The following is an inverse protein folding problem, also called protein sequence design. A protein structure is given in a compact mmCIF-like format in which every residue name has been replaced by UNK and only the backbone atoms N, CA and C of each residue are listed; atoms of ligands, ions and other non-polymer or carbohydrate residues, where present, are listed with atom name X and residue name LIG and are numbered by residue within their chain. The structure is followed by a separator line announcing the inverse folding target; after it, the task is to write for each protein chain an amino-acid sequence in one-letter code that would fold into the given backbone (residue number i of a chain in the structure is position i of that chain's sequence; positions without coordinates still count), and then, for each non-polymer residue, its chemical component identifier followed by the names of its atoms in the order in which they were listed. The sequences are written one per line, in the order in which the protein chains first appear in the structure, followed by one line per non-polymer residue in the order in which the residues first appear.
data_IF_938748283620
#
_entry.id   IF_938748283620
#
_cell.length_a   1.000
_cell.length_b   1.000
_cell.length_c   1.000
_cell.angle_alpha   90.00
_cell.angle_beta   90.00
_cell.angle_gamma   90.00
#
_symmetry.space_group_name_H-M   'P 1'
#
loop_
_entity.id
_entity.type
_entity.pdbx_description
1 polymer ?
#
# COMPACT_ATOMS: atom_id res chain seq x y z
N UNK A 1 -21.78 46.93 -11.12
CA UNK A 1 -21.27 45.40 -10.17
C UNK A 1 -20.22 44.81 -10.93
N UNK A 2 -19.16 44.97 -11.17
CA UNK A 2 -18.50 44.60 -12.22
C UNK A 2 -17.77 42.92 -12.00
N UNK A 3 -18.10 42.09 -12.48
CA UNK A 3 -17.32 40.59 -12.39
C UNK A 3 -15.87 40.31 -12.69
N UNK A 4 -15.32 40.32 -11.28
CA UNK A 4 -14.15 40.19 -12.01
C UNK A 4 -13.77 38.88 -12.32
N UNK A 5 -13.29 38.55 -14.14
CA UNK A 5 -13.13 37.81 -14.63
C UNK A 5 -11.32 37.55 -13.73
N UNK A 6 -11.71 35.69 -13.32
CA UNK A 6 -10.31 35.76 -12.15
C UNK A 6 -9.33 35.46 -14.00
N UNK A 7 -7.93 36.19 -13.87
CA UNK A 7 -6.96 35.70 -14.65
C UNK A 7 -6.44 34.08 -14.44
N UNK A 8 -6.53 33.59 -15.78
CA UNK A 8 -5.96 32.39 -15.74
C UNK A 8 -4.28 32.09 -15.17
N UNK A 9 -3.75 32.76 -15.47
CA UNK A 9 -2.50 32.86 -14.94
C UNK A 9 -1.95 33.04 -13.48
N UNK A 10 -2.78 33.08 -12.64
CA UNK A 10 -2.66 33.02 -11.40
C UNK A 10 -2.94 31.29 -10.53
N UNK A 11 -3.13 30.31 -11.32
CA UNK A 11 -3.54 29.20 -10.34
C UNK A 11 -2.27 28.52 -9.21
N UNK A 12 -2.20 28.07 -8.74
CA UNK A 12 -1.13 27.38 -7.30
C UNK A 12 -0.43 26.65 -8.25
N UNK A 13 0.80 26.69 -8.71
CA UNK A 13 1.12 25.43 -9.23
C UNK A 13 2.60 24.59 -8.29
N UNK A 14 2.22 23.14 -8.33
CA UNK A 14 2.67 22.60 -7.32
C UNK A 14 3.48 21.19 -7.76
N UNK A 15 4.80 21.78 -7.05
CA UNK A 15 6.12 20.35 -7.15
C UNK A 15 5.73 19.26 -6.87
N UNK A 16 6.22 18.14 -8.08
CA UNK A 16 5.85 16.91 -7.86
C UNK A 16 5.71 16.11 -6.54
N UNK A 17 6.70 16.27 -5.27
CA UNK A 17 6.49 16.10 -4.32
C UNK A 17 5.04 16.28 -3.13
N UNK A 18 4.18 17.15 -3.68
CA UNK A 18 3.11 17.85 -3.44
C UNK A 18 1.95 16.97 -3.96
N UNK A 19 2.43 16.90 -5.41
CA UNK A 19 1.29 16.28 -5.76
C UNK A 19 1.22 14.58 -5.60
N UNK A 20 2.79 14.06 -5.42
CA UNK A 20 2.80 12.73 -4.73
C UNK A 20 1.71 12.39 -3.29
N UNK A 21 1.89 13.68 -2.49
CA UNK A 21 1.35 13.42 -1.46
C UNK A 21 -0.28 13.76 -1.21
N UNK A 22 -0.61 14.84 -2.32
CA UNK A 22 -2.05 15.00 -2.05
C UNK A 22 -2.65 13.84 -3.10
N UNK A 23 -2.38 12.85 -4.29
CA UNK A 23 -2.78 11.69 -4.73
C UNK A 23 -2.53 11.03 -4.17
N UNK A 24 -1.50 10.47 -3.75
CA UNK A 24 -0.75 9.15 -3.16
C UNK A 24 -0.05 7.91 -4.18
N UNK A 25 0.45 9.34 -5.57
CA UNK A 25 0.66 8.32 -6.03
C UNK A 25 2.42 8.77 -6.55
N UNK A 26 3.27 7.89 -6.18
CA UNK A 26 4.68 8.21 -6.26
C UNK A 26 4.96 8.96 -7.00
N UNK A 27 6.46 9.92 -6.91
CA UNK A 27 6.73 10.72 -7.93
C UNK A 27 7.21 9.85 -9.17
N UNK A 28 7.63 9.05 -8.98
CA UNK A 28 8.24 7.55 -9.91
C UNK A 28 7.44 7.07 -11.32
N UNK A 29 6.15 7.23 -10.60
CA UNK A 29 4.86 6.76 -11.48
C UNK A 29 3.82 7.95 -11.89
N UNK A 30 4.23 8.64 -11.45
CA UNK A 30 3.65 10.31 -12.25
C UNK A 30 4.68 10.47 -13.29
N UNK A 31 6.29 10.56 -13.02
CA UNK A 31 7.16 10.32 -13.97
C UNK A 31 7.03 9.50 -15.34
N UNK A 32 6.13 8.37 -15.11
CA UNK A 32 5.91 7.49 -15.48
C UNK A 32 4.80 7.81 -16.55
N UNK A 33 4.01 7.86 -16.19
CA UNK A 33 2.88 8.28 -16.40
C UNK A 33 2.92 9.64 -17.23
N UNK A 34 3.48 10.47 -16.95
CA UNK A 34 4.18 11.61 -18.52
C UNK A 34 4.97 11.35 -19.49
N UNK A 35 6.18 10.30 -19.51
CA UNK A 35 7.26 9.94 -20.09
C UNK A 35 6.71 9.05 -21.40
N UNK A 36 6.05 7.90 -20.38
CA UNK A 36 5.91 6.50 -21.47
C UNK A 36 4.24 6.65 -21.86
N UNK A 37 3.67 7.46 -21.43
CA UNK A 37 1.86 7.59 -21.51
C UNK A 37 1.02 8.71 -22.08
N UNK A 38 1.92 9.25 -22.17
CA UNK A 38 1.53 11.43 -22.26
C UNK A 38 0.35 11.24 -21.05
N UNK A 39 -0.18 10.91 -19.79
CA UNK A 39 -0.98 10.93 -19.32
C UNK A 39 -1.19 12.15 -18.76
N UNK A 40 -0.14 12.73 -18.22
CA UNK A 40 0.49 14.37 -17.66
C UNK A 40 0.99 14.87 -18.85
N UNK A 41 0.72 16.28 -18.60
CA UNK A 41 1.91 17.15 -18.64
C UNK A 41 2.32 18.86 -18.18
N UNK A 42 2.81 17.96 -16.75
CA UNK A 42 3.30 19.37 -15.96
C UNK A 42 4.54 20.28 -16.95
N UNK A 43 3.94 21.52 -16.19
CA UNK A 43 5.01 22.51 -16.53
C UNK A 43 6.37 22.34 -15.97
N UNK A 44 7.61 23.25 -16.77
CA UNK A 44 8.96 23.45 -16.28
C UNK A 44 9.44 24.72 -15.90
N UNK A 45 9.94 24.59 -15.00
CA UNK A 45 10.62 25.40 -14.70
C UNK A 45 11.93 26.00 -15.62
N UNK A 46 12.70 26.97 -15.54
CA UNK A 46 13.84 27.16 -15.97
C UNK A 46 15.01 26.23 -15.65
N UNK A 47 14.78 25.53 -14.85
CA UNK A 47 15.76 24.93 -13.90
C UNK A 47 15.70 23.32 -14.21
N UNK A 48 14.50 22.98 -14.75
CA UNK A 48 13.84 21.82 -15.26
C UNK A 48 13.09 21.05 -14.23
N UNK A 49 12.62 21.90 -13.37
CA UNK A 49 11.79 20.94 -12.16
C UNK A 49 10.36 21.32 -13.01
N UNK A 50 9.48 19.74 -12.79
CA UNK A 50 8.17 20.20 -13.05
C UNK A 50 7.01 20.47 -12.15
N UNK A 51 6.35 21.32 -12.13
CA UNK A 51 5.57 22.28 -11.80
C UNK A 51 3.75 21.37 -12.13
N UNK A 52 2.72 21.45 -11.45
CA UNK A 52 2.04 20.89 -12.15
C UNK A 52 0.64 21.66 -11.39
N UNK A 53 -0.51 21.59 -12.22
CA UNK A 53 -1.47 22.72 -12.05
C UNK A 53 -2.31 21.98 -11.34
N UNK A 54 -3.49 22.60 -10.88
CA UNK A 54 -4.79 22.16 -10.18
C UNK A 54 -5.44 20.88 -10.98
N UNK A 55 -5.47 21.39 -12.53
CA UNK A 55 -6.12 20.25 -13.27
C UNK A 55 -5.18 19.28 -13.57
N UNK A 56 -3.54 19.33 -13.64
CA UNK A 56 -2.93 17.90 -13.55
C UNK A 56 -3.10 17.03 -12.16
N UNK A 57 -3.94 17.41 -10.91
CA UNK A 57 -3.65 17.17 -10.08
C UNK A 57 -5.62 16.28 -10.08
N UNK A 58 -6.61 17.12 -10.20
CA UNK A 58 -7.53 16.31 -11.20
C UNK A 58 -7.34 15.29 -12.23
N UNK A 59 -6.62 15.44 -12.87
CA UNK A 59 -6.04 14.39 -14.06
C UNK A 59 -5.74 13.44 -13.66
N UNK A 60 -4.43 13.43 -12.45
CA UNK A 60 -4.38 12.20 -11.77
C UNK A 60 -5.33 11.22 -11.26
N UNK A 61 -5.88 12.35 -9.95
CA UNK A 61 -7.11 12.02 -9.54
C UNK A 61 -8.29 11.13 -10.42
N UNK A 62 -8.22 11.29 -11.90
CA UNK A 62 -9.26 10.43 -12.71
C UNK A 62 -8.37 9.13 -13.59
N UNK A 63 -7.39 9.17 -13.57
CA UNK A 63 -6.29 8.39 -13.78
C UNK A 63 -6.65 7.17 -12.76
N UNK A 64 -6.48 7.48 -11.16
CA UNK A 64 -6.73 6.75 -10.36
C UNK A 64 -7.86 6.26 -10.37
N UNK A 65 -9.48 7.11 -10.77
CA UNK A 65 -10.16 6.23 -10.80
C UNK A 65 -10.40 5.16 -12.06
N UNK A 66 -9.76 5.43 -12.83
CA UNK A 66 -9.76 4.38 -14.12
C UNK A 66 -9.25 2.73 -14.10
N UNK A 67 -7.58 3.42 -13.40
CA UNK A 67 -7.16 2.16 -12.88
C UNK A 67 -7.71 1.42 -11.57
N UNK A 68 -8.33 2.25 -10.66
CA UNK A 68 -9.40 1.31 -9.63
C UNK A 68 -10.57 0.58 -10.55
N UNK A 69 -11.05 1.09 -11.38
CA UNK A 69 -11.79 0.41 -12.17
C UNK A 69 -11.10 -0.75 -12.90
N UNK A 70 -10.01 -1.05 -12.68
CA UNK A 70 -9.37 -2.17 -13.88
C UNK A 70 -8.24 -1.70 -15.15
N UNK A 71 -8.97 -0.43 -15.51
CA UNK A 71 -8.85 0.08 -16.87
C UNK A 71 -6.72 -0.13 -16.78
N UNK A 72 -6.24 -0.67 -17.90
CA UNK A 72 -5.13 -0.73 -18.18
C UNK A 72 -4.74 0.52 -18.19
N UNK A 73 -3.67 1.15 -17.59
CA UNK A 73 -2.97 2.10 -18.42
C UNK A 73 -2.25 2.69 -19.73
N UNK A 74 -2.31 1.77 -20.58
CA UNK A 74 -1.35 1.88 -21.45
C UNK A 74 -3.28 2.49 -22.35
N UNK A 75 -4.42 2.40 -21.52
CA UNK A 75 -5.74 2.48 -22.17
C UNK A 75 -6.38 3.75 -21.92
N UNK A 76 -6.01 4.00 -20.45
CA UNK A 76 -6.34 5.34 -19.70
C UNK A 76 -6.49 6.26 -20.42
N UNK A 77 -5.52 6.48 -21.48
CA UNK A 77 -5.44 8.05 -22.27
C UNK A 77 -6.25 8.24 -22.97
N UNK A 78 -6.83 7.41 -24.04
CA UNK A 78 -8.37 7.97 -24.55
C UNK A 78 -9.21 7.58 -23.79
N UNK A 79 -9.25 7.17 -22.84
CA UNK A 79 -10.71 7.40 -21.82
C UNK A 79 -10.58 9.00 -21.32
N UNK A 80 -9.53 9.28 -21.24
CA UNK A 80 -9.67 10.68 -20.68
C UNK A 80 -9.59 11.90 -21.41
N UNK A 81 -9.28 11.50 -22.90
CA UNK A 81 -9.45 12.34 -24.42
C UNK A 81 -10.94 12.35 -24.41
N UNK A 82 -11.79 11.35 -23.95
CA UNK A 82 -13.31 11.17 -24.39
C UNK A 82 -13.94 12.63 -23.77
N UNK A 83 -14.60 13.15 -23.73
CA UNK A 83 -16.31 13.68 -22.84
C UNK A 83 -16.94 13.48 -22.31
N UNK A 84 -16.60 13.44 -20.60
CA UNK A 84 -18.00 12.72 -19.84
C UNK A 84 -18.86 11.84 -20.38
N UNK A 85 -18.41 10.62 -20.65
CA UNK A 85 -19.96 9.46 -20.72
C UNK A 85 -20.83 9.62 -19.59
N UNK A 86 -22.10 9.89 -19.63
CA UNK A 86 -23.19 9.60 -18.70
C UNK A 86 -22.01 8.12 -17.52
N UNK A 87 -22.69 8.21 -16.50
CA UNK A 87 -22.00 7.40 -15.48
C UNK A 87 -22.33 5.79 -15.47
N UNK A 88 -23.44 5.84 -16.70
CA UNK A 88 -24.00 4.10 -16.63
C UNK A 88 -23.06 3.22 -17.71
N UNK A 89 -22.56 4.05 -19.30
CA UNK A 89 -22.52 2.99 -20.38
C UNK A 89 -20.43 2.95 -20.39
N UNK A 90 -19.91 3.03 -19.56
CA UNK A 90 -18.59 2.16 -19.25
C UNK A 90 -18.66 0.48 -19.74
N UNK A 91 -18.25 0.23 -20.84
CA UNK A 91 -17.92 -1.47 -20.67
C UNK A 91 -16.85 -1.38 -19.66
N UNK A 92 -17.10 -3.15 -18.52
CA UNK A 92 -16.20 -3.15 -18.00
C UNK A 92 -14.96 -3.52 -18.18
N UNK A 93 -14.11 -2.92 -17.41
CA UNK A 93 -12.94 -2.71 -18.06
C UNK A 93 -12.30 -4.25 -18.23
N UNK A 94 -11.44 -4.36 -18.86
CA UNK A 94 -10.72 -5.62 -19.53
C UNK A 94 -10.21 -6.36 -18.55
N UNK A 95 -10.48 -7.00 -17.51
CA UNK A 95 -9.91 -7.38 -16.23
C UNK A 95 -8.87 -8.51 -16.97
N UNK A 96 -8.71 -8.78 -18.06
CA UNK A 96 -7.63 -9.42 -18.37
C UNK A 96 -6.17 -9.43 -17.82
N UNK A 97 -5.67 -7.74 -17.90
CA UNK A 97 -4.32 -7.51 -17.54
C UNK A 97 -4.32 -8.12 -15.79
N UNK A 98 -4.69 -8.03 -14.70
CA UNK A 98 -4.58 -7.78 -13.30
C UNK A 98 -4.69 -9.67 -13.37
N UNK A 99 -5.64 -10.31 -14.04
CA UNK A 99 -5.61 -11.53 -14.07
C UNK A 99 -4.36 -12.49 -14.62
N UNK A 100 -4.10 -12.45 -15.92
CA UNK A 100 -3.18 -12.35 -16.57
C UNK A 100 -1.88 -12.36 -15.70
N UNK A 101 -1.68 -11.18 -15.23
CA UNK A 101 -0.30 -10.98 -14.13
C UNK A 101 -0.47 -11.42 -13.20
N UNK A 102 -1.57 -12.13 -12.42
CA UNK A 102 -1.82 -13.26 -11.02
C UNK A 102 -1.07 -14.11 -11.94
N UNK A 103 -2.12 -14.87 -12.83
CA UNK A 103 -1.24 -16.38 -13.72
C UNK A 103 -0.22 -16.23 -13.67
N UNK A 104 0.32 -15.39 -14.56
CA UNK A 104 1.98 -15.15 -14.17
C UNK A 104 3.02 -15.25 -13.55
N UNK A 105 2.71 -14.40 -11.97
CA UNK A 105 3.43 -14.53 -10.77
C UNK A 105 3.07 -15.46 -10.06
N UNK A 106 1.74 -16.12 -10.08
CA UNK A 106 1.60 -17.81 -9.81
C UNK A 106 2.79 -18.84 -10.71
N UNK A 107 2.70 -18.87 -11.18
CA UNK A 107 3.76 -19.84 -12.55
C UNK A 107 4.97 -19.26 -12.11
N UNK A 108 5.37 -18.26 -11.84
CA UNK A 108 6.79 -17.59 -11.66
C UNK A 108 7.18 -18.33 -9.82
N UNK A 109 5.94 -18.23 -8.89
CA UNK A 109 6.06 -18.95 -8.18
C UNK A 109 6.64 -20.61 -8.10
N UNK A 110 5.41 -20.79 -8.14
CA UNK A 110 5.87 -22.58 -8.89
C UNK A 110 6.86 -22.97 -9.41
N UNK A 111 7.49 -22.08 -10.65
CA UNK A 111 8.60 -22.64 -11.65
C UNK A 111 9.96 -21.68 -10.42
N UNK A 112 9.54 -21.32 -9.36
CA UNK A 112 10.92 -21.04 -8.85
C UNK A 112 11.74 -19.68 -9.60
N UNK A 113 11.01 -18.89 -10.28
CA UNK A 113 11.76 -17.77 -11.05
C UNK A 113 11.66 -16.90 -10.46
N UNK A 114 13.34 -16.59 -9.83
CA UNK A 114 13.43 -15.24 -9.88
C UNK A 114 13.07 -13.86 -10.72
N UNK A 115 13.84 -14.39 -12.06
CA UNK A 115 14.02 -13.33 -12.61
C UNK A 115 12.68 -12.45 -13.30
N UNK A 116 11.60 -13.63 -13.22
CA UNK A 116 9.86 -13.29 -13.73
C UNK A 116 9.06 -12.60 -12.81
N UNK A 117 9.90 -12.76 -11.27
CA UNK A 117 9.02 -12.42 -10.39
C UNK A 117 9.71 -10.98 -10.05
N UNK A 118 10.92 -10.52 -10.40
CA UNK A 118 11.55 -9.51 -10.50
C UNK A 118 10.79 -8.85 -11.29
N UNK A 119 10.66 -8.60 -12.90
CA UNK A 119 10.26 -8.25 -13.92
C UNK A 119 8.70 -7.79 -13.35
N UNK A 120 8.17 -9.01 -13.11
CA UNK A 120 6.41 -8.73 -12.63
C UNK A 120 6.70 -7.25 -11.34
N UNK A 121 7.25 -7.25 -10.30
CA UNK A 121 7.43 -6.68 -9.35
C UNK A 121 7.86 -5.09 -9.45
N UNK A 122 9.03 -4.82 -10.73
CA UNK A 122 9.38 -3.90 -11.27
C UNK A 122 8.40 -3.13 -12.19
N UNK A 123 7.89 -3.93 -12.84
CA UNK A 123 6.34 -3.35 -13.66
C UNK A 123 5.48 -3.05 -12.93
N UNK A 124 5.11 -3.27 -12.17
CA UNK A 124 3.58 -3.27 -11.42
C UNK A 124 4.01 -1.68 -10.50
N UNK A 125 4.91 -1.97 -9.85
CA UNK A 125 5.67 -0.84 -8.76
C UNK A 125 6.40 0.57 -9.89
N UNK A 126 6.39 0.44 -11.34
CA UNK A 126 6.69 1.75 -11.79
C UNK A 126 5.61 1.74 -12.37
N UNK A 127 4.31 1.27 -12.57
CA UNK A 127 2.96 1.77 -13.43
C UNK A 127 1.90 2.02 -12.70
N UNK A 128 1.73 1.97 -11.34
CA UNK A 128 0.57 1.36 -10.75
C UNK A 128 1.07 2.28 -9.12
N UNK A 129 0.36 2.93 -8.26
CA UNK A 129 0.34 2.94 -6.90
C UNK A 129 0.80 1.30 -6.40
N UNK A 130 1.13 1.51 -5.07
CA UNK A 130 2.06 0.22 -4.40
C UNK A 130 0.37 -0.48 -3.41
N UNK A 131 -0.83 0.79 -3.47
CA UNK A 131 -1.94 -0.02 -2.79
C UNK A 131 -2.71 -0.49 -3.73
N UNK A 132 -2.68 0.07 -4.52
CA UNK A 132 -3.07 -0.53 -6.30
C UNK A 132 -2.45 -2.25 -6.63
N UNK A 133 -1.13 -2.25 -6.60
CA UNK A 133 -0.34 -3.43 -6.77
C UNK A 133 -1.02 -4.56 -5.63
N UNK A 134 -1.13 -4.20 -4.55
CA UNK A 134 -0.63 -5.03 -3.32
C UNK A 134 -2.06 -5.26 -3.97
N UNK A 135 -3.04 -4.51 -3.18
CA UNK A 135 -4.94 -5.18 -3.84
C UNK A 135 -5.27 -6.44 -4.67
N UNK A 136 -4.90 -5.36 -5.91
CA UNK A 136 -5.08 -6.16 -7.47
C UNK A 136 -3.96 -7.32 -7.89
N UNK A 137 -2.98 -7.07 -7.15
CA UNK A 137 -2.00 -8.29 -7.61
C UNK A 137 -0.96 -9.49 -6.59
N UNK A 138 -0.64 -8.08 -5.72
CA UNK A 138 0.21 -9.26 -4.13
C UNK A 138 -0.42 -9.64 -3.44
N UNK A 139 -1.51 -9.09 -2.96
CA UNK A 139 -2.47 -10.20 -2.47
C UNK A 139 -3.09 -11.56 -2.24
N UNK A 140 -4.20 -10.79 -3.26
CA UNK A 140 -4.89 -12.05 -4.46
C UNK A 140 -3.84 -13.20 -4.35
N UNK A 141 -2.60 -12.76 -4.90
CA UNK A 141 -1.82 -14.35 -5.55
C UNK A 141 -1.38 -15.05 -4.25
N UNK A 142 -0.75 -13.95 -2.90
CA UNK A 142 -0.43 -14.44 -1.68
C UNK A 142 -1.76 -15.35 -1.24
N UNK A 143 -3.41 -14.96 -0.99
CA UNK A 143 -3.97 -15.25 -1.05
C UNK A 143 -4.28 -17.16 -1.37
N UNK A 144 -4.36 -16.96 -2.19
CA UNK A 144 -4.32 -18.20 -3.59
C UNK A 144 -3.46 -19.28 -2.94
N UNK A 145 -2.10 -18.67 -3.20
CA UNK A 145 -0.65 -19.62 -2.53
C UNK A 145 -0.91 -20.25 -0.95
N UNK A 146 -1.62 -19.25 -0.09
CA UNK A 146 -1.79 -19.95 0.95
C UNK A 146 -2.68 -21.26 1.45
N UNK A 147 -3.44 -20.51 0.14
CA UNK A 147 -4.92 -21.83 0.33
C UNK A 147 -4.56 -23.24 -0.32
N UNK A 148 -3.41 -22.89 -1.41
CA UNK A 148 -2.86 -24.40 -2.11
C UNK A 148 -1.47 -25.11 -1.41
N UNK A 149 -0.87 -24.05 -0.70
CA UNK A 149 0.41 -24.89 0.00
C UNK A 149 -0.23 -25.40 0.92
N UNK A 150 -0.93 -25.76 2.10
CA UNK A 150 -0.81 -26.38 2.91
C UNK A 150 -0.07 -27.59 3.61
N UNK A 151 -0.26 -29.00 3.31
CA UNK A 151 0.44 -30.09 3.31
C UNK A 151 1.21 -30.39 1.87
N UNK A 152 1.27 -29.65 0.69
CA UNK A 152 1.54 -29.53 -0.66
C UNK A 152 3.09 -29.94 -0.56
N UNK A 153 3.60 -30.84 -1.23
CA UNK A 153 5.20 -30.96 -1.52
C UNK A 153 5.90 -30.18 -2.26
N UNK A 154 7.13 -28.65 -1.42
CA UNK A 154 7.65 -28.20 -2.35
C UNK A 154 7.03 -26.52 -1.83
N UNK A 155 5.93 -26.56 -1.10
CA UNK A 155 5.39 -25.61 -0.97
C UNK A 155 6.24 -24.74 0.33
N UNK A 156 6.40 -25.32 0.81
CA UNK A 156 7.77 -24.73 1.92
C UNK A 156 8.65 -23.93 0.82
N UNK A 157 9.19 -24.26 0.15
CA UNK A 157 10.64 -24.06 -0.56
C UNK A 157 9.97 -22.65 -1.29
N UNK A 158 8.63 -22.98 -1.88
CA UNK A 158 7.53 -21.37 -2.74
C UNK A 158 7.76 -20.61 -1.58
N UNK A 159 7.03 -20.73 -0.52
CA UNK A 159 7.47 -19.76 0.72
C UNK A 159 8.35 -18.83 0.75
N UNK A 160 9.70 -19.46 0.94
CA UNK A 160 10.37 -19.13 1.14
C UNK A 160 11.30 -18.84 0.46
N UNK A 161 11.13 -18.54 -0.99
CA UNK A 161 11.54 -18.16 -2.20
C UNK A 161 11.05 -16.46 -1.91
N UNK A 162 9.22 -16.62 -1.81
CA UNK A 162 8.62 -15.34 -1.88
C UNK A 162 8.98 -14.63 -0.97
N UNK A 163 9.20 -15.26 0.03
CA UNK A 163 9.20 -14.20 1.24
C UNK A 163 10.36 -13.00 1.18
N UNK A 164 11.88 -14.48 0.53
CA UNK A 164 13.38 -14.02 0.49
C UNK A 164 12.94 -13.04 -0.53
N UNK A 165 12.27 -12.79 -1.52
CA UNK A 165 12.49 -12.08 -2.57
C UNK A 165 11.77 -10.82 -2.18
N UNK A 166 10.32 -10.96 -1.84
CA UNK A 166 9.86 -9.61 -0.97
C UNK A 166 10.34 -8.72 0.07
N UNK A 167 10.92 -9.41 0.70
CA UNK A 167 11.67 -8.95 1.98
C UNK A 167 13.22 -8.40 1.17
N UNK A 168 13.64 -8.51 0.23
CA UNK A 168 14.64 -7.86 0.06
C UNK A 168 13.95 -6.20 -1.47
N UNK A 169 12.96 -6.86 -2.11
CA UNK A 169 12.32 -5.33 -2.67
C UNK A 169 11.76 -4.67 -1.87
N UNK A 170 11.05 -4.65 -0.25
CA UNK A 170 10.83 -4.30 0.42
C UNK A 170 11.53 -3.33 1.05
N UNK A 171 12.51 -4.30 1.79
CA UNK A 171 13.11 -3.18 2.29
C UNK A 171 14.15 -2.28 1.52
N UNK A 172 14.90 -2.54 0.42
CA UNK A 172 15.31 -1.82 -0.48
C UNK A 172 14.44 -0.01 -0.29
N UNK A 173 12.85 -0.40 -0.65
CA UNK A 173 12.14 0.87 -0.99
C UNK A 173 11.95 1.42 0.03
N UNK A 174 11.74 0.47 1.54
CA UNK A 174 11.57 1.24 2.95
C UNK A 174 12.76 2.22 2.97
N UNK A 175 14.04 1.08 2.79
CA UNK A 175 15.52 2.13 3.00
C UNK A 175 15.51 3.89 2.48
N UNK A 176 14.91 3.65 1.41
CA UNK A 176 15.41 5.18 0.42
C UNK A 176 14.05 5.73 0.93
N UNK A 177 12.38 5.28 1.13
CA UNK A 177 11.61 6.22 1.75
C UNK A 177 11.73 6.80 3.03
N UNK A 178 12.37 5.30 3.90
CA UNK A 178 12.44 6.33 5.27
C UNK A 178 13.63 7.65 5.05
N UNK A 179 14.46 7.73 4.22
CA UNK A 179 15.47 8.80 4.49
C UNK A 179 14.56 10.07 3.44
N UNK A 180 13.54 9.91 2.82
CA UNK A 180 12.78 10.80 2.77
C UNK A 180 11.75 11.64 3.21
N UNK A 181 10.78 10.62 3.91
CA UNK A 181 9.50 11.10 4.70
C UNK A 181 10.02 11.42 5.92
N UNK A 182 9.35 12.25 6.17
CA UNK A 182 9.21 12.99 7.74
C UNK A 182 7.75 12.74 8.26
N UNK A 183 6.75 11.78 7.99
CA UNK A 183 5.53 11.33 8.22
C UNK A 183 5.60 10.83 9.73
N UNK A 184 4.61 10.27 10.14
CA UNK A 184 4.51 9.18 11.71
C UNK A 184 5.62 7.91 11.87
N UNK A 185 5.98 7.46 12.53
CA UNK A 185 6.68 6.52 12.97
C UNK A 185 5.87 5.21 13.18
N UNK A 186 5.90 4.39 12.31
CA UNK A 186 5.20 2.99 12.64
C UNK A 186 5.81 1.81 12.79
N UNK A 187 5.71 1.48 14.02
CA UNK A 187 6.37 0.26 14.39
C UNK A 187 5.67 -1.14 13.67
N UNK A 188 5.91 -2.03 13.21
CA UNK A 188 5.13 -3.27 12.04
C UNK A 188 5.45 -4.52 12.59
N UNK A 189 4.78 -5.25 12.98
CA UNK A 189 5.08 -6.88 13.55
C UNK A 189 4.18 -7.92 13.01
N UNK A 190 4.43 -9.01 13.49
CA UNK A 190 3.51 -10.20 13.29
C UNK A 190 3.14 -10.40 14.31
N UNK A 191 1.29 -11.03 14.40
CA UNK A 191 1.06 -11.57 15.76
C UNK A 191 1.73 -13.16 15.87
N UNK A 192 2.02 -13.66 17.26
CA UNK A 192 2.53 -14.97 17.17
C UNK A 192 2.35 -16.20 16.77
N UNK A 193 1.14 -16.28 16.15
CA UNK A 193 0.80 -17.50 15.22
C UNK A 193 1.45 -17.32 13.75
N UNK A 194 1.16 -15.98 13.50
CA UNK A 194 1.78 -15.49 11.99
C UNK A 194 3.23 -16.45 11.72
N UNK A 195 3.13 -17.35 10.65
CA UNK A 195 4.13 -17.80 10.05
C UNK A 195 5.05 -17.09 9.27
N UNK A 196 4.70 -16.54 8.17
CA UNK A 196 5.46 -15.93 7.07
C UNK A 196 5.28 -14.54 7.34
N UNK A 197 6.07 -13.65 6.17
CA UNK A 197 6.20 -12.51 6.11
C UNK A 197 5.59 -11.42 5.31
N UNK A 198 4.82 -12.43 4.69
CA UNK A 198 4.13 -12.22 3.36
C UNK A 198 3.65 -10.88 3.71
N UNK A 199 2.44 -10.94 4.53
CA UNK A 199 1.25 -9.86 5.08
C UNK A 199 1.89 -8.64 5.73
N UNK A 200 3.27 -9.20 6.32
CA UNK A 200 3.74 -8.16 7.06
C UNK A 200 4.54 -6.98 5.87
N UNK A 201 5.34 -8.10 5.06
CA UNK A 201 6.03 -7.29 3.77
C UNK A 201 4.61 -6.44 3.16
N UNK A 202 3.88 -6.96 2.92
CA UNK A 202 2.97 -5.82 2.07
C UNK A 202 2.38 -4.60 2.39
N UNK A 203 1.91 -4.93 3.66
CA UNK A 203 1.40 -4.15 4.91
C UNK A 203 2.61 -2.92 4.98
N UNK A 204 4.12 -2.94 5.00
CA UNK A 204 5.22 -1.73 5.14
C UNK A 204 4.99 -1.59 3.51
N UNK A 205 4.88 -2.18 2.58
CA UNK A 205 5.10 -1.36 1.36
C UNK A 205 3.86 -0.55 1.41
N UNK A 206 3.17 -1.07 1.88
CA UNK A 206 1.76 0.10 1.41
C UNK A 206 1.79 1.22 2.43
N UNK A 207 2.27 0.79 3.22
CA UNK A 207 2.38 2.18 4.87
C UNK A 207 3.50 2.95 4.50
N UNK A 208 4.51 2.49 3.78
CA UNK A 208 5.79 3.58 3.48
C UNK A 208 5.47 4.36 1.96
N UNK A 209 4.74 3.56 1.32
CA UNK A 209 3.61 4.28 0.09
C UNK A 209 2.91 5.70 0.10
N UNK A 210 1.97 5.07 1.84
CA UNK A 210 1.22 6.78 2.55
C UNK A 210 1.96 7.16 2.91
N UNK A 211 3.25 7.21 2.90
CA UNK A 211 4.03 8.22 3.88
C UNK A 211 4.71 8.06 4.80
N UNK A 212 3.96 7.23 5.47
CA UNK A 212 4.62 6.59 7.23
C UNK A 212 6.18 6.25 6.95
N UNK A 213 6.83 6.73 7.91
CA UNK A 213 8.49 5.74 8.12
C UNK A 213 8.03 4.58 9.20
N UNK A 214 8.37 3.41 8.48
CA UNK A 214 8.01 2.23 8.50
C UNK A 214 9.45 1.53 9.30
N UNK A 215 9.41 1.19 10.29
CA UNK A 215 10.27 0.09 11.26
C UNK A 215 9.33 -0.91 11.43
N UNK A 216 10.10 -2.32 11.14
CA UNK A 216 9.41 -3.20 11.27
C UNK A 216 10.32 -4.18 11.97
N UNK A 217 9.93 -5.11 12.34
CA UNK A 217 10.51 -6.55 13.01
C UNK A 217 10.26 -7.81 12.31
N UNK A 218 11.31 -8.45 12.25
CA UNK A 218 10.88 -10.08 11.57
C UNK A 218 11.44 -10.89 12.06
N UNK A 219 11.52 -11.06 13.50
CA UNK A 219 11.46 -11.93 13.95
C UNK A 219 10.58 -11.84 15.42
N UNK A 220 10.33 -13.19 16.09
CA UNK A 220 9.15 -12.85 17.05
C UNK A 220 9.73 -12.10 18.34
N UNK A 221 9.17 -11.22 18.75
CA UNK A 221 9.27 -10.18 19.65
C UNK A 221 8.21 -10.79 21.07
N UNK A 222 9.06 -11.35 22.16
CA UNK A 222 8.13 -11.19 23.29
C UNK A 222 7.03 -10.15 23.30
N UNK A 223 6.04 -10.37 23.62
CA UNK A 223 5.17 -9.16 23.68
C UNK A 223 5.31 -8.27 24.92
N UNK A 224 6.01 -8.63 26.47
CA UNK A 224 6.56 -7.81 26.89
C UNK A 224 7.94 -6.78 26.84
N UNK A 225 8.25 -7.49 25.61
CA UNK A 225 9.10 -6.31 25.24
C UNK A 225 9.01 -5.37 24.03
N UNK A 226 7.57 -5.29 23.79
CA UNK A 226 7.19 -4.39 23.16
C UNK A 226 6.97 -3.16 23.44
N UNK A 227 6.32 -2.94 24.62
CA UNK A 227 6.73 -1.18 25.34
C UNK A 227 8.11 -0.40 25.17
N UNK A 228 9.05 -1.39 25.41
CA UNK A 228 10.44 -0.77 24.93
C UNK A 228 10.87 -0.88 23.89
N UNK A 229 10.55 -1.51 22.75
CA UNK A 229 11.00 -1.81 21.50
C UNK A 229 10.01 -0.49 20.82
N UNK A 230 8.83 -0.54 20.95
CA UNK A 230 8.24 1.66 20.37
C UNK A 230 8.70 2.50 21.01
N UNK A 231 9.22 2.75 22.27
CA UNK A 231 9.81 3.67 22.78
C UNK A 231 11.12 4.14 22.40
N UNK A 232 12.03 2.87 21.70
CA UNK A 232 13.33 2.93 21.33
C UNK A 232 13.41 3.38 19.96
N UNK A 233 12.51 2.91 19.48
CA UNK A 233 12.16 3.03 17.91
C UNK A 233 10.86 4.60 18.09
N UNK A 234 10.49 5.03 18.65
CA UNK A 234 10.13 6.39 18.87
C UNK A 234 8.97 5.92 18.11
N UNK A 235 8.47 5.00 18.05
CA UNK A 235 6.92 4.28 17.14
C UNK A 235 5.88 5.59 17.73
N UNK A 236 5.61 6.60 16.83
CA UNK A 236 3.75 7.03 16.95
C UNK A 236 2.79 6.22 16.82
N UNK A 237 2.72 4.74 16.26
CA UNK A 237 1.95 3.85 16.29
C UNK A 237 2.08 2.42 16.24
N UNK A 238 1.92 1.15 17.13
CA UNK A 238 2.41 -0.38 16.47
C UNK A 238 1.08 -0.81 15.99
N UNK A 239 1.70 -1.04 14.87
CA UNK A 239 0.81 -1.81 13.84
C UNK A 239 0.76 -3.49 13.87
N UNK A 240 0.12 -4.67 14.25
CA UNK A 240 0.25 -5.91 14.31
C UNK A 240 -0.38 -6.51 13.06
N UNK A 241 -0.19 -8.09 12.52
CA UNK A 241 -0.95 -8.58 11.11
C UNK A 241 -0.71 -9.62 11.71
N UNK A 242 -2.03 -10.44 10.70
CA UNK A 242 -1.51 -12.10 11.06
C UNK A 242 -2.85 -12.65 9.78
N UNK A 243 -2.82 -13.54 8.86
CA UNK A 243 -3.66 -13.98 7.96
C UNK A 243 -4.44 -14.90 8.70
N UNK A 244 -4.39 -15.19 10.44
CA UNK A 244 -4.98 -16.24 11.41
C UNK A 244 -5.72 -15.69 12.57
N UNK A 245 -6.77 -16.06 12.87
CA UNK A 245 -7.37 -15.92 13.46
C UNK A 245 -6.97 -15.35 14.88
N UNK A 246 -6.39 -15.85 15.26
CA UNK A 246 -5.19 -15.60 16.60
C UNK A 246 -5.54 -16.37 17.66
N UNK A 247 -5.14 -16.28 18.49
CA UNK A 247 -5.98 -17.75 19.97
C UNK A 247 -6.84 -16.40 20.71
N UNK A 248 -8.03 -16.40 21.47
CA UNK A 248 -8.78 -15.75 21.52
C UNK A 248 -8.34 -14.76 22.75
N UNK A 249 -7.34 -15.85 23.84
CA UNK A 249 -6.89 -15.53 25.19
C UNK A 249 -5.42 -13.77 24.56
N UNK A 250 -5.23 -14.16 23.64
CA UNK A 250 -4.58 -12.93 22.77
C UNK A 250 -4.99 -11.88 22.45
N UNK A 251 -5.95 -12.16 21.76
CA UNK A 251 -6.85 -10.65 21.45
C UNK A 251 -7.71 -10.16 22.69
N UNK A 252 -8.00 -10.97 23.25
CA UNK A 252 -9.20 -10.76 24.30
C UNK A 252 -8.50 -10.30 25.57
N UNK A 253 -7.07 -10.22 26.40
CA UNK A 253 -6.36 -10.26 27.51
C UNK A 253 -5.07 -9.80 27.19
N UNK A 254 -4.49 -10.48 26.22
CA UNK A 254 -2.96 -9.82 26.27
C UNK A 254 -2.60 -8.68 25.41
N UNK A 255 -3.30 -8.36 24.26
CA UNK A 255 -3.47 -7.60 23.36
C UNK A 255 -3.70 -5.99 23.90
N UNK A 256 -4.99 -6.07 24.53
CA UNK A 256 -5.56 -4.89 25.47
C UNK A 256 -4.69 -4.88 26.91
N UNK A 257 -4.41 -5.79 26.93
CA UNK A 257 -3.00 -5.36 28.65
C UNK A 257 -1.81 -4.32 27.99
N UNK A 258 -1.49 -4.99 27.02
CA UNK A 258 -0.24 -4.15 25.98
C UNK A 258 -0.76 -3.19 25.40
N UNK A 259 -1.85 -3.04 24.99
CA UNK A 259 -2.23 -1.48 24.52
C UNK A 259 -2.37 -0.37 25.69
N UNK A 260 -2.78 -1.01 26.96
CA UNK A 260 -2.65 -0.24 28.24
C UNK A 260 -1.25 0.49 29.06
N UNK A 261 -0.19 -0.49 28.15
CA UNK A 261 1.11 0.07 28.60
C UNK A 261 1.69 0.96 27.62
N UNK A 262 1.49 0.64 26.39
CA UNK A 262 1.47 1.37 25.20
C UNK A 262 1.07 2.96 25.52
N UNK A 263 2.57 4.12 25.21
CA UNK A 263 1.66 5.47 25.38
C UNK A 263 0.65 5.75 23.32
N UNK A 264 1.08 4.77 22.67
CA UNK A 264 0.44 5.25 21.38
C UNK A 264 -0.48 3.83 21.06
N UNK A 265 -1.23 4.30 19.96
CA UNK A 265 -2.27 3.28 19.72
C UNK A 265 -1.07 2.21 19.40
N UNK A 266 -1.98 0.83 19.85
CA UNK A 266 -2.10 -0.49 19.34
C UNK A 266 -2.86 -0.91 18.38
N UNK A 267 -2.43 -1.02 16.93
CA UNK A 267 -3.32 -1.34 15.95
C UNK A 267 -3.31 -2.76 15.13
N UNK A 268 -4.80 -3.58 14.92
CA UNK A 268 -4.99 -4.65 14.32
C UNK A 268 -5.24 -4.27 12.93
N UNK A 269 -4.52 -4.83 11.83
CA UNK A 269 -4.73 -4.52 10.19
C UNK A 269 -4.40 -6.13 10.16
N UNK A 270 -5.51 -6.40 8.96
CA UNK A 270 -5.15 -7.93 7.92
C UNK A 270 -6.59 -8.73 8.40
N UNK A 271 -6.88 -9.79 8.17
CA UNK A 271 -7.74 -10.64 8.15
C UNK A 271 -7.75 -11.22 9.84
N UNK A 272 -6.85 -10.71 10.50
CA UNK A 272 -7.24 -10.94 12.19
C UNK A 272 -8.07 -10.05 12.63
N UNK A 273 -7.59 -8.74 11.53
CA UNK A 273 -8.89 -7.48 12.39
C UNK A 273 -10.30 -7.58 11.82
N UNK A 274 -10.35 -8.08 10.88
CA UNK A 274 -11.84 -8.35 10.36
C UNK A 274 -12.57 -9.63 11.66
N UNK A 275 -11.34 -10.89 11.06
CA UNK A 275 -12.14 -12.31 12.19
C UNK A 275 -12.79 -11.57 13.43
N UNK A 276 -11.90 -10.92 14.34
CA UNK A 276 -12.04 -10.54 15.54
C UNK A 276 -12.42 -9.21 16.15
N UNK A 277 -12.92 -8.64 14.89
CA UNK A 277 -13.46 -7.35 15.45
C UNK A 277 -14.63 -6.89 16.10
N UNK A 278 -15.26 -7.79 16.70
CA UNK A 278 -15.74 -7.90 17.37
C UNK A 278 -15.60 -7.96 18.85
N UNK A 279 -14.32 -8.60 18.90
CA UNK A 279 -13.72 -8.99 20.49
C UNK A 279 -12.91 -7.47 20.58
N UNK A 280 -13.12 -6.86 19.75
CA UNK A 280 -12.26 -5.82 20.33
C UNK A 280 -12.92 -3.96 20.39
N UNK A 281 -14.12 -4.45 19.85
CA UNK A 281 -14.88 -3.08 20.21
C UNK A 281 -14.81 -2.30 21.53
N UNK A 282 -14.27 -2.85 22.29
CA UNK A 282 -14.59 -2.53 24.16
C UNK A 282 -13.33 -2.27 24.36
N UNK A 283 -12.23 -2.34 23.36
CA UNK A 283 -10.77 -2.39 24.18
C UNK A 283 -10.21 -1.09 23.27
N UNK A 284 -8.74 -0.44 24.48
CA UNK A 284 -7.65 0.21 23.50
C UNK A 284 -7.24 -0.64 22.50
N UNK A 285 -7.54 -1.86 21.95
CA UNK A 285 -6.40 -1.97 20.05
C UNK A 285 -7.58 -1.81 19.09
N UNK A 286 -6.66 -0.79 18.54
CA UNK A 286 -7.88 -0.29 17.20
C UNK A 286 -7.90 -1.15 16.18
N UNK A 287 -9.00 -1.57 15.63
CA UNK A 287 -8.99 -2.37 14.55
C UNK A 287 -9.47 -1.46 13.28
N UNK A 288 -8.30 -1.85 12.60
CA UNK A 288 -8.38 -0.96 11.19
C UNK A 288 -8.70 -1.35 9.86
N UNK A 289 -9.22 -2.87 9.93
CA UNK A 289 -9.59 -3.95 9.03
C UNK A 289 -8.82 -4.55 8.04
N UNK A 290 -8.79 -5.25 7.19
CA UNK A 290 -8.25 -6.29 6.23
C UNK A 290 -8.00 -5.30 5.15
N UNK A 291 -8.27 -4.49 4.60
CA UNK A 291 -7.98 -4.03 2.93
C UNK A 291 -6.78 -2.39 3.51
N UNK A 292 -5.47 -2.87 3.17
CA UNK A 292 -4.45 -2.31 3.34
C UNK A 292 -4.37 -0.62 3.18
N UNK A 293 -4.96 -0.35 2.08
CA UNK A 293 -5.47 1.61 1.67
C UNK A 293 -6.36 2.22 2.66
N UNK A 294 -7.07 1.02 2.83
CA UNK A 294 -8.56 2.39 3.57
C UNK A 294 -7.90 1.63 5.18
N UNK A 295 -7.44 0.71 5.57
CA UNK A 295 -6.76 0.84 7.21
C UNK A 295 -5.66 1.74 7.38
N UNK A 296 -4.89 2.31 6.30
CA UNK A 296 -3.97 3.16 6.79
C UNK A 296 -4.77 4.48 6.45
N UNK A 297 -5.73 4.85 5.74
CA UNK A 297 -6.29 5.87 5.61
C UNK A 297 -6.70 5.83 7.03
N UNK A 298 -7.67 5.15 7.57
CA UNK A 298 -7.84 5.07 9.17
C UNK A 298 -7.00 5.28 9.83
N UNK A 299 -5.50 4.83 9.73
CA UNK A 299 -4.84 5.19 10.76
C UNK A 299 -4.07 6.59 10.22
N UNK A 300 -4.14 7.55 9.55
CA UNK A 300 -3.84 9.22 9.82
C UNK A 300 -5.05 9.72 10.07
N UNK A 301 -6.38 9.42 9.99
CA UNK A 301 -7.27 10.07 11.02
C UNK A 301 -7.18 9.93 12.24
N UNK A 302 -6.62 8.43 13.02
CA UNK A 302 -6.60 8.39 14.23
C UNK A 302 -5.19 8.87 15.13
N UNK A 303 -4.56 9.38 14.07
CA UNK A 303 -3.05 10.21 14.76
C UNK A 303 -2.97 11.48 14.47
N UNK A 304 -4.84 12.14 13.57
CA UNK A 304 -4.55 13.25 13.76
C UNK A 304 -3.95 13.94 12.52
N UNK A 305 -3.93 13.01 11.33
CA UNK A 305 -3.22 13.75 10.39
C UNK A 305 -3.58 13.47 8.70
#
# INVERSE_FOLDING_TARGET
MSEQAMDPASSPLYPIREVSRLTGVNSVTLRAWERRYGLIRPQRTPKGHRLYAREDIRRVERILQWLNRGVPVSQVRDLLEQAEPAVNDVPPPDISDWESQRQRLLQAVDALDSDTLEVLFNRSMALYPAGLCVTELWQPVIDQLEERWGDQFGAELQRRLLESFLRTRVAIRLYHANQATRGARLLLLRLPEERDLLRLLLLALVASASGFRVEWLDADLPLNELPLAAERFKAEAVLMTSGYAERSDLIRRQLPRLAEQLKMPLCLVGPVARIRSAELENTQVASLGDELPTALSRLHGLLGR
#
